data_IF_008196323820
#
_entry.id   IF_008196323820
#
_cell.length_a   1.000
_cell.length_b   1.000
_cell.length_c   1.000
_cell.angle_alpha   90.00
_cell.angle_beta   90.00
_cell.angle_gamma   90.00
#
_symmetry.space_group_name_H-M   'P 1'
#
loop_
_entity.id
_entity.type
_entity.pdbx_description
1 polymer ?
#
# COMPACT_ATOMS: atom_id res chain seq x y z
N UNK A 1 11.01 12.30 11.26
CA UNK A 1 10.08 11.02 10.93
C UNK A 1 10.73 9.53 11.30
N UNK A 2 10.07 9.19 11.64
CA UNK A 2 10.76 7.32 11.78
C UNK A 2 10.17 6.41 10.17
N UNK A 3 10.59 5.84 9.71
CA UNK A 3 10.10 5.12 8.37
C UNK A 3 10.98 3.89 8.37
N UNK A 4 10.56 3.27 7.50
CA UNK A 4 11.14 1.61 7.46
C UNK A 4 11.19 0.75 6.16
N UNK A 5 10.09 1.60 4.83
CA UNK A 5 10.53 2.02 3.80
C UNK A 5 10.60 2.81 2.75
N UNK A 6 11.61 3.17 2.11
CA UNK A 6 11.45 3.82 1.37
C UNK A 6 11.95 3.79 -0.53
N UNK A 7 11.63 4.37 -1.49
CA UNK A 7 12.24 4.15 -2.75
C UNK A 7 13.78 4.55 -2.45
N UNK A 8 14.60 3.65 -3.70
CA UNK A 8 14.44 2.57 -4.28
C UNK A 8 14.12 1.60 -3.32
N UNK A 9 14.33 1.22 -1.93
CA UNK A 9 14.19 -0.08 -1.72
C UNK A 9 13.04 -0.27 -0.89
N UNK A 10 12.31 -0.68 -1.47
CA UNK A 10 10.58 -0.54 -1.23
C UNK A 10 10.08 -1.99 -1.13
N UNK A 11 9.25 -2.93 -0.74
CA UNK A 11 8.37 -4.27 -0.75
C UNK A 11 6.66 -3.66 -1.22
N UNK A 12 6.08 -2.64 -0.96
CA UNK A 12 5.00 -2.45 -1.76
C UNK A 12 4.79 -0.57 -1.19
N UNK A 13 3.53 -0.34 -0.83
CA UNK A 13 2.71 0.51 -0.94
C UNK A 13 3.22 1.69 -0.13
N UNK A 14 3.73 0.94 0.98
CA UNK A 14 4.85 1.74 2.18
C UNK A 14 5.22 2.85 2.39
N UNK A 15 6.25 2.57 1.27
CA UNK A 15 7.52 3.16 1.23
C UNK A 15 7.21 4.26 -0.12
N UNK A 16 6.22 3.77 -1.05
CA UNK A 16 5.66 4.52 -1.87
C UNK A 16 4.90 5.88 -1.33
N UNK A 17 3.87 5.84 0.14
CA UNK A 17 3.48 6.82 0.79
C UNK A 17 4.58 7.56 1.56
N UNK A 18 5.09 7.16 1.97
CA UNK A 18 6.06 7.78 2.63
C UNK A 18 6.93 8.49 1.72
N UNK A 19 7.66 8.25 0.81
CA UNK A 19 7.79 8.93 -0.48
C UNK A 19 7.32 10.46 -0.56
N UNK A 20 5.86 10.37 -0.97
CA UNK A 20 4.66 11.20 -1.27
C UNK A 20 4.28 12.16 -0.15
N UNK A 21 4.55 11.44 0.99
CA UNK A 21 4.20 12.73 2.39
C UNK A 21 5.39 13.46 2.63
N UNK A 22 6.91 12.99 2.60
CA UNK A 22 8.28 13.50 2.69
C UNK A 22 8.00 14.89 1.59
N UNK A 23 7.63 13.96 0.26
CA UNK A 23 7.81 15.72 -0.87
C UNK A 23 6.97 16.58 -0.37
N UNK A 24 5.77 15.95 -0.39
CA UNK A 24 4.20 16.49 0.33
C UNK A 24 4.39 17.74 1.32
N UNK A 25 5.38 17.56 2.26
CA UNK A 25 5.86 17.85 3.41
C UNK A 25 6.73 19.05 3.06
N UNK A 26 7.47 19.15 2.37
CA UNK A 26 8.53 19.60 1.71
C UNK A 26 7.99 20.92 0.78
N UNK A 27 7.42 20.48 0.03
CA UNK A 27 6.57 21.32 -0.66
C UNK A 27 5.48 22.55 0.49
N UNK A 28 5.24 22.14 1.43
CA UNK A 28 4.75 22.95 2.59
C UNK A 28 5.52 23.84 3.64
N UNK A 29 6.46 23.81 2.96
CA UNK A 29 8.07 24.69 3.94
C UNK A 29 8.21 23.79 5.34
N UNK A 30 7.95 22.57 5.26
CA UNK A 30 8.64 21.27 6.40
C UNK A 30 9.73 20.94 6.06
N UNK A 31 10.39 21.51 7.18
CA UNK A 31 11.93 20.67 6.82
C UNK A 31 11.76 19.23 7.73
N UNK A 32 12.17 18.01 6.99
CA UNK A 32 11.94 16.60 7.34
C UNK A 32 13.37 15.95 7.24
N UNK A 33 13.78 15.56 8.74
CA UNK A 33 14.51 14.75 8.69
C UNK A 33 14.03 13.34 8.77
N UNK A 34 14.46 12.37 7.90
CA UNK A 34 13.88 10.68 7.63
C UNK A 34 14.49 10.21 8.44
N UNK A 35 14.50 9.15 9.43
CA UNK A 35 15.06 8.00 9.75
C UNK A 35 15.30 6.71 9.37
N UNK A 36 15.74 6.11 8.38
CA UNK A 36 15.39 4.91 8.07
C UNK A 36 16.67 3.68 8.27
N UNK A 37 16.24 2.38 8.33
CA UNK A 37 16.69 1.64 8.30
C UNK A 37 17.98 1.06 6.84
N UNK A 38 19.07 1.05 7.44
CA UNK A 38 20.43 1.10 6.46
C UNK A 38 20.91 0.08 6.25
N UNK A 39 22.00 -0.80 5.14
CA UNK A 39 22.42 -1.96 5.76
C UNK A 39 24.32 -0.71 5.98
N UNK A 40 24.74 -1.40 7.11
CA UNK A 40 26.43 -1.08 6.67
C UNK A 40 27.25 -1.53 5.00
N UNK A 41 26.86 -0.23 4.02
CA UNK A 41 27.61 -0.72 3.06
C UNK A 41 28.76 1.07 3.23
N UNK A 42 29.99 0.47 2.57
CA UNK A 42 31.01 1.48 2.15
C UNK A 42 30.09 3.02 2.37
N UNK A 43 31.85 3.64 2.47
CA UNK A 43 30.90 5.28 2.23
C UNK A 43 30.66 5.57 0.95
N UNK A 44 29.96 6.40 0.86
CA UNK A 44 29.76 6.91 -0.63
C UNK A 44 28.87 7.28 -0.85
N UNK A 45 27.98 8.20 -1.05
CA UNK A 45 26.91 8.55 -1.54
C UNK A 45 25.31 7.92 -0.80
N UNK A 46 24.28 8.71 -0.23
CA UNK A 46 22.81 8.28 -0.62
C UNK A 46 22.59 7.46 -1.41
N UNK A 47 21.68 6.78 -1.49
CA UNK A 47 20.86 6.04 -2.64
C UNK A 47 19.77 6.69 -2.56
N UNK A 48 19.51 7.45 -1.60
CA UNK A 48 18.25 8.60 -2.03
C UNK A 48 18.26 9.74 -3.03
N UNK A 49 17.50 10.45 -3.10
CA UNK A 49 17.22 11.56 -4.02
C UNK A 49 17.12 12.75 -3.12
N UNK A 50 16.53 12.68 -1.65
CA UNK A 50 16.47 13.72 -1.02
C UNK A 50 17.69 13.81 0.00
N UNK A 51 18.12 15.07 0.10
CA UNK A 51 19.55 15.54 1.05
C UNK A 51 19.77 15.20 2.76
N UNK A 52 18.22 15.03 2.71
CA UNK A 52 17.76 15.34 4.58
C UNK A 52 17.63 13.77 4.96
N UNK A 53 17.84 12.77 4.29
CA UNK A 53 18.05 11.40 4.80
C UNK A 53 19.02 11.05 5.97
N UNK A 54 18.39 10.34 7.32
CA UNK A 54 19.57 10.49 7.91
C UNK A 54 19.30 8.43 8.14
N UNK A 55 20.53 7.54 8.43
CA UNK A 55 20.59 6.40 8.16
C UNK A 55 21.07 5.54 9.58
N UNK A 56 19.65 5.26 10.33
CA UNK A 56 20.06 4.12 11.32
C UNK A 56 20.67 2.95 10.81
N UNK A 57 22.41 2.98 10.57
CA UNK A 57 22.82 1.97 9.75
C UNK A 57 22.62 0.38 10.86
N UNK A 58 22.10 -0.32 9.90
CA UNK A 58 22.13 -1.91 10.60
C UNK A 58 22.70 -2.61 10.07
N UNK A 59 23.45 -3.91 11.29
CA UNK A 59 24.04 -4.91 10.67
C UNK A 59 24.18 -5.69 9.64
N UNK A 60 22.30 -5.88 9.74
CA UNK A 60 21.99 -6.46 8.31
C UNK A 60 20.79 -6.10 8.38
N UNK A 61 20.23 -5.35 6.71
CA UNK A 61 18.36 -5.29 6.98
C UNK A 61 17.85 -6.18 6.32
N UNK A 62 16.81 -6.70 6.58
CA UNK A 62 15.53 -7.35 6.72
C UNK A 62 14.58 -6.30 6.25
N UNK A 63 13.86 -7.53 5.32
CA UNK A 63 12.57 -6.94 4.58
C UNK A 63 11.62 -6.61 5.65
N UNK A 64 10.83 -5.95 5.83
CA UNK A 64 9.66 -6.10 6.34
C UNK A 64 8.82 -7.34 6.29
N UNK A 65 8.84 -7.88 5.17
CA UNK A 65 8.03 -9.03 4.54
C UNK A 65 9.18 -10.21 4.34
N UNK A 66 8.51 -11.30 4.05
CA UNK A 66 9.20 -12.57 3.44
C UNK A 66 9.44 -12.40 2.37
N UNK A 67 10.39 -12.22 1.59
CA UNK A 67 10.70 -12.37 0.40
C UNK A 67 11.61 -13.63 -0.72
N UNK A 68 10.76 -14.32 -1.54
CA UNK A 68 11.33 -15.84 -2.31
C UNK A 68 12.78 -15.32 -2.55
N UNK A 69 13.95 -15.51 -2.15
CA UNK A 69 15.50 -15.31 -2.92
C UNK A 69 15.27 -16.95 -3.16
N UNK A 70 15.72 -17.81 -4.71
CA UNK A 70 15.38 -18.86 -4.85
C UNK A 70 16.57 -19.70 -5.06
N UNK A 71 17.65 -19.39 -3.55
CA UNK A 71 18.84 -20.24 -3.44
C UNK A 71 18.37 -21.20 -1.71
N UNK A 72 17.31 -21.19 -1.15
CA UNK A 72 17.48 -21.59 0.13
C UNK A 72 16.11 -22.59 0.11
N UNK A 73 16.73 -23.85 -0.20
CA UNK A 73 16.07 -25.25 -0.03
C UNK A 73 15.45 -25.74 1.35
N UNK A 74 15.01 -24.48 2.53
CA UNK A 74 14.61 -24.94 3.98
C UNK A 74 13.54 -24.00 3.97
N UNK A 75 12.36 -24.81 3.98
CA UNK A 75 11.08 -24.42 4.01
C UNK A 75 10.60 -24.23 5.42
N UNK A 76 9.79 -22.99 5.32
CA UNK A 76 8.75 -22.37 6.14
C UNK A 76 7.61 -21.85 5.76
N UNK A 77 6.57 -22.53 5.12
CA UNK A 77 5.69 -22.31 4.00
C UNK A 77 4.42 -21.04 4.47
N UNK A 78 4.86 -20.62 5.87
CA UNK A 78 3.75 -19.43 6.20
C UNK A 78 4.03 -18.73 6.74
N UNK A 79 5.55 -18.09 6.77
CA UNK A 79 6.19 -16.27 7.25
C UNK A 79 5.72 -15.72 6.18
N UNK A 80 5.10 -14.30 6.95
CA UNK A 80 4.49 -13.10 6.30
C UNK A 80 6.36 -12.42 6.69
N UNK A 81 6.38 -12.54 7.79
CA UNK A 81 7.90 -11.84 8.06
C UNK A 81 8.99 -12.46 8.29
N UNK A 82 10.05 -11.43 8.00
CA UNK A 82 11.84 -12.31 7.87
C UNK A 82 12.43 -12.91 9.12
N UNK A 83 12.98 -14.08 10.06
CA UNK A 83 12.98 -14.21 11.06
C UNK A 83 13.54 -13.36 11.71
N UNK A 84 14.74 -12.66 11.04
CA UNK A 84 15.16 -11.48 11.83
C UNK A 84 14.95 -10.21 12.33
N UNK A 85 13.66 -10.02 12.13
CA UNK A 85 12.73 -8.31 11.42
C UNK A 85 12.82 -8.07 12.78
N UNK A 86 12.44 -8.65 14.30
CA UNK A 86 12.72 -8.24 15.85
C UNK A 86 13.81 -7.77 16.24
N UNK A 87 15.17 -8.23 16.05
CA UNK A 87 16.11 -7.69 16.15
C UNK A 87 16.49 -6.70 15.52
N UNK A 88 16.34 -6.39 13.93
CA UNK A 88 16.42 -5.41 13.58
C UNK A 88 15.73 -4.31 14.17
N UNK A 89 14.61 -4.06 14.58
CA UNK A 89 13.64 -3.41 15.02
C UNK A 89 14.03 -2.86 16.20
N UNK A 90 14.47 -3.57 17.50
CA UNK A 90 15.54 -3.07 18.15
C UNK A 90 16.83 -2.41 17.82
N UNK A 91 17.54 -2.95 16.93
CA UNK A 91 18.97 -2.27 16.31
C UNK A 91 18.55 -1.43 16.08
N UNK A 92 17.48 -0.78 15.18
CA UNK A 92 16.67 0.28 14.22
C UNK A 92 16.52 1.03 15.46
N UNK A 93 15.86 0.81 16.77
CA UNK A 93 15.39 1.28 17.78
C UNK A 93 16.39 2.61 18.45
N UNK A 94 17.41 1.57 18.71
CA UNK A 94 18.86 2.03 19.46
C UNK A 94 19.58 3.08 18.37
N UNK A 95 19.44 2.97 17.76
CA UNK A 95 20.46 3.62 16.52
C UNK A 95 20.03 5.02 16.05
N UNK A 96 18.20 4.82 16.18
CA UNK A 96 17.69 6.04 15.79
C UNK A 96 17.36 6.91 16.56
N UNK A 97 17.72 6.87 18.21
CA UNK A 97 17.83 7.47 19.31
C UNK A 97 19.35 8.21 19.43
N UNK A 98 20.21 7.85 18.91
CA UNK A 98 22.06 7.99 18.41
C UNK A 98 21.82 9.59 17.77
N UNK A 99 21.37 8.42 16.60
CA UNK A 99 21.08 9.97 15.41
C UNK A 99 20.49 10.40 15.52
N UNK A 100 19.70 10.40 16.25
CA UNK A 100 18.35 11.69 16.22
C UNK A 100 18.88 13.14 17.57
N UNK A 101 19.69 12.35 18.62
CA UNK A 101 19.71 12.99 20.13
C UNK A 101 19.86 14.59 19.88
N UNK A 102 21.06 15.16 18.85
CA UNK A 102 21.30 16.70 18.44
C UNK A 102 20.24 17.79 17.80
N UNK A 103 19.44 16.94 17.35
CA UNK A 103 17.84 16.86 16.77
C UNK A 103 17.16 17.75 17.41
N UNK A 104 16.63 18.88 17.73
CA UNK A 104 15.04 19.34 18.15
C UNK A 104 13.94 19.70 17.23
N UNK A 105 13.36 18.73 17.06
CA UNK A 105 11.90 18.45 16.10
C UNK A 105 11.03 18.97 17.04
N UNK A 106 9.95 19.95 16.27
CA UNK A 106 8.68 20.29 16.56
C UNK A 106 7.61 19.05 16.58
N UNK A 107 8.30 18.05 15.73
CA UNK A 107 7.08 16.63 15.94
C UNK A 107 8.09 16.19 15.61
N UNK A 108 7.46 14.70 16.23
CA UNK A 108 7.89 13.32 15.87
C UNK A 108 6.95 12.32 15.15
N UNK A 109 7.40 11.98 14.55
CA UNK A 109 6.45 11.11 13.13
C UNK A 109 6.72 9.99 12.82
N UNK A 110 5.82 8.97 13.28
CA UNK A 110 6.26 7.30 13.06
C UNK A 110 5.21 6.94 11.59
N UNK A 111 6.04 6.09 11.12
CA UNK A 111 5.04 5.60 9.82
C UNK A 111 4.91 3.83 10.42
N UNK A 112 4.25 3.09 11.02
CA UNK A 112 3.75 2.00 11.15
C UNK A 112 4.44 1.38 12.48
N UNK A 113 4.27 0.25 12.92
CA UNK A 113 4.41 -1.02 14.23
C UNK A 113 6.20 -1.08 14.30
N UNK A 114 6.80 -0.72 13.22
CA UNK A 114 8.36 -1.21 13.44
C UNK A 114 8.94 0.09 14.08
N UNK A 115 8.64 1.37 13.88
CA UNK A 115 8.89 2.25 14.07
C UNK A 115 8.90 3.10 15.33
N UNK A 116 7.40 2.34 16.08
CA UNK A 116 6.53 3.39 17.27
C UNK A 116 7.92 3.32 18.60
N UNK A 117 8.25 2.50 18.74
CA UNK A 117 9.44 2.33 19.62
C UNK A 117 10.16 3.58 19.52
N UNK A 118 11.07 3.62 18.84
CA UNK A 118 12.46 4.39 18.04
C UNK A 118 11.27 5.96 18.27
N UNK A 119 10.12 6.37 18.17
CA UNK A 119 9.17 7.64 17.69
C UNK A 119 8.73 7.37 19.11
N UNK A 120 8.63 6.66 19.90
CA UNK A 120 7.91 7.33 21.54
C UNK A 120 9.02 7.64 22.21
N UNK A 121 10.35 6.88 22.21
CA UNK A 121 11.33 7.24 23.39
C UNK A 121 11.81 8.35 22.45
N UNK A 122 12.21 8.88 21.70
CA UNK A 122 12.30 10.06 20.37
C UNK A 122 11.66 11.49 21.37
N UNK A 123 10.10 10.93 20.76
CA UNK A 123 9.24 12.06 21.22
C UNK A 123 9.34 12.35 23.22
N UNK A 124 9.65 11.48 23.62
CA UNK A 124 9.75 11.60 24.99
C UNK A 124 11.60 12.14 25.00
N UNK A 125 12.23 12.02 24.79
CA UNK A 125 13.79 13.00 24.73
C UNK A 125 13.46 14.03 24.77
N UNK A 126 12.94 14.38 23.80
CA UNK A 126 13.01 16.12 22.88
C UNK A 126 11.62 16.69 23.24
N UNK A 127 10.94 16.07 24.28
CA UNK A 127 9.59 16.83 24.76
C UNK A 127 8.53 17.18 23.66
N UNK A 128 8.33 16.75 22.59
CA UNK A 128 7.49 16.52 21.28
C UNK A 128 6.43 15.96 21.24
N UNK A 129 5.25 16.68 20.87
CA UNK A 129 4.48 15.83 20.14
C UNK A 129 4.40 14.64 19.33
N UNK A 130 4.09 13.46 19.63
CA UNK A 130 4.23 12.25 18.44
C UNK A 130 3.05 11.99 17.38
N UNK A 131 3.26 11.61 16.22
CA UNK A 131 1.83 11.40 15.39
C UNK A 131 2.75 10.23 15.08
N UNK A 132 1.57 9.22 14.99
CA UNK A 132 1.50 7.88 14.66
C UNK A 132 0.75 8.11 13.31
N UNK A 133 1.22 7.12 12.24
CA UNK A 133 0.35 7.43 10.76
C UNK A 133 0.77 5.65 10.43
N UNK A 134 -0.71 5.25 10.09
CA UNK A 134 -0.72 3.81 9.88
C UNK A 134 -1.35 3.81 8.73
N UNK A 135 -0.58 3.03 8.17
CA UNK A 135 -0.57 2.54 6.54
C UNK A 135 -1.23 0.72 5.93
N UNK A 136 -0.75 -0.08 7.10
CA UNK A 136 -1.84 -1.38 7.49
C UNK A 136 -1.65 -1.67 9.38
N UNK A 137 -2.50 -2.47 9.39
CA UNK A 137 -2.51 -3.21 11.06
C UNK A 137 -2.13 -4.64 10.74
N UNK A 138 -2.07 -4.98 11.87
CA UNK A 138 -1.50 -6.68 11.66
C UNK A 138 -3.11 -7.14 11.52
N UNK A 139 -4.12 -6.88 12.04
CA UNK A 139 -5.33 -7.35 11.46
C UNK A 139 -5.38 -7.12 10.47
N UNK A 140 -5.88 -6.49 9.43
CA UNK A 140 -5.39 -6.82 7.87
C UNK A 140 -4.97 -7.00 7.32
N UNK A 141 -3.83 -7.15 7.61
CA UNK A 141 -2.11 -8.89 7.32
C UNK A 141 -3.13 -9.60 7.59
N UNK A 142 -3.40 -10.26 8.25
CA UNK A 142 -3.66 -11.49 9.36
C UNK A 142 -5.16 -12.17 9.10
N UNK A 143 -6.07 -10.92 8.52
CA UNK A 143 -7.26 -11.07 8.36
C UNK A 143 -7.61 -11.90 9.59
N UNK A 144 -7.33 -10.94 10.95
CA UNK A 144 -7.75 -10.67 12.20
C UNK A 144 -7.32 -11.99 12.99
N UNK A 145 -6.12 -12.90 12.95
CA UNK A 145 -5.60 -13.90 13.09
C UNK A 145 -3.81 -13.04 13.92
N UNK A 146 -3.48 -12.21 14.23
CA UNK A 146 -2.79 -11.45 14.06
C UNK A 146 -1.49 -12.22 15.36
N UNK A 147 -0.54 -11.69 14.76
CA UNK A 147 0.93 -12.35 15.70
C UNK A 147 0.82 -11.64 16.89
N UNK A 148 1.01 -11.87 18.30
CA UNK A 148 0.35 -11.24 19.42
C UNK A 148 1.53 -10.07 19.56
N UNK A 149 2.97 -11.02 19.59
CA UNK A 149 3.76 -9.48 19.62
C UNK A 149 4.06 -8.15 18.65
N UNK A 150 3.41 -8.28 17.50
CA UNK A 150 3.45 -7.50 16.63
C UNK A 150 1.71 -6.94 17.18
N UNK A 151 0.93 -7.36 17.62
CA UNK A 151 -0.41 -6.53 17.55
C UNK A 151 -0.03 -5.43 19.05
N UNK A 152 0.76 -6.17 20.12
CA UNK A 152 0.84 -5.31 21.11
C UNK A 152 1.83 -4.69 21.06
N UNK A 153 3.11 -4.59 20.37
CA UNK A 153 3.54 -2.96 19.59
C UNK A 153 3.07 -2.49 19.19
N UNK A 154 1.86 -2.81 17.64
CA UNK A 154 0.98 -1.87 17.54
C UNK A 154 0.28 -0.73 18.55
N UNK A 155 -0.81 -1.64 19.68
CA UNK A 155 -1.17 -0.93 20.75
C UNK A 155 0.03 0.17 21.08
N UNK A 156 0.63 -0.52 21.75
CA UNK A 156 1.34 0.34 22.43
C UNK A 156 2.06 1.88 21.74
N UNK A 157 2.19 1.89 20.51
CA UNK A 157 2.38 2.96 19.89
C UNK A 157 1.30 3.58 19.63
N UNK A 158 -0.12 2.94 19.05
CA UNK A 158 -1.19 4.02 18.89
C UNK A 158 -1.86 4.82 20.30
N UNK A 159 -1.26 4.50 21.67
CA UNK A 159 -1.09 4.75 23.01
C UNK A 159 -1.11 5.75 23.29
N UNK A 160 0.91 5.29 22.64
CA UNK A 160 1.65 6.57 23.15
C UNK A 160 1.61 7.70 21.76
N UNK A 161 0.99 7.82 21.07
CA UNK A 161 1.35 8.88 20.07
C UNK A 161 0.40 9.85 20.86
N UNK A 162 0.08 11.22 20.41
CA UNK A 162 -1.13 12.34 20.86
C UNK A 162 -1.59 12.38 19.95
N UNK A 163 -1.51 12.07 18.41
CA UNK A 163 -2.11 12.22 16.90
C UNK A 163 -1.83 10.78 16.78
N UNK A 164 -3.16 10.18 15.85
CA UNK A 164 -3.06 9.01 14.48
C UNK A 164 -3.66 9.31 13.30
N UNK A 165 -2.41 9.32 12.27
CA UNK A 165 -3.37 9.59 10.79
C UNK A 165 -3.61 8.68 10.38
N UNK A 166 -4.90 7.90 10.37
CA UNK A 166 -5.46 6.81 9.74
C UNK A 166 -5.07 6.98 8.32
N UNK A 167 -5.12 6.08 6.84
CA UNK A 167 -5.49 6.27 5.69
C UNK A 167 -6.47 6.02 4.90
N UNK A 168 -7.11 5.94 6.08
CA UNK A 168 -8.72 5.60 5.48
C UNK A 168 -9.60 5.78 6.79
N UNK A 169 -10.83 6.02 6.55
CA UNK A 169 -12.33 5.62 7.47
C UNK A 169 -12.43 4.53 8.22
N UNK A 170 -12.19 3.22 7.03
CA UNK A 170 -11.93 1.82 6.70
C UNK A 170 -10.97 1.10 8.17
N UNK A 171 -9.52 1.84 8.03
CA UNK A 171 -8.78 2.08 9.02
C UNK A 171 -8.92 2.85 10.47
N UNK A 172 -9.46 3.98 10.24
CA UNK A 172 -9.83 4.60 11.37
C UNK A 172 -11.17 3.59 12.34
N UNK A 173 -11.86 2.81 11.60
CA UNK A 173 -12.76 1.87 12.33
C UNK A 173 -11.95 1.00 12.69
N UNK A 174 -10.62 0.24 12.17
CA UNK A 174 -10.49 -0.96 13.16
C UNK A 174 -9.29 -0.39 14.02
N UNK A 175 -8.72 0.83 13.71
CA UNK A 175 -8.05 1.29 15.14
C UNK A 175 -9.25 1.32 16.65
N UNK A 176 -10.36 2.11 16.05
CA UNK A 176 -11.42 2.43 16.99
C UNK A 176 -12.06 0.74 17.71
N UNK A 177 -12.49 -0.26 16.59
CA UNK A 177 -12.91 -1.21 17.01
C UNK A 177 -12.67 -2.50 17.69
N UNK A 178 -11.12 -2.58 17.41
CA UNK A 178 -10.63 -3.46 17.84
C UNK A 178 -9.35 -3.38 18.55
N UNK A 179 -8.61 -2.18 18.40
CA UNK A 179 -7.53 -1.70 19.22
C UNK A 179 -8.29 -0.42 20.24
N UNK A 180 -9.57 -0.11 20.66
CA UNK A 180 -10.28 -0.07 21.20
C UNK A 180 -9.24 1.74 21.61
N UNK A 181 -9.15 2.42 20.53
CA UNK A 181 -8.40 3.78 20.03
C UNK A 181 -9.69 4.60 20.16
N UNK A 182 -9.69 5.91 21.00
CA UNK A 182 -10.50 6.62 21.29
C UNK A 182 -10.59 7.67 19.87
N UNK A 183 -12.01 7.70 18.70
CA UNK A 183 -12.23 7.97 17.82
C UNK A 183 -11.75 9.87 17.26
N UNK A 184 -11.61 10.46 18.27
CA UNK A 184 -11.44 11.69 18.08
C UNK A 184 -9.69 12.37 18.35
N UNK A 185 -9.16 11.42 18.67
CA UNK A 185 -7.72 10.99 18.82
C UNK A 185 -7.22 9.83 16.99
N UNK A 186 -7.97 9.77 16.54
CA UNK A 186 -8.03 9.49 14.91
C UNK A 186 -8.04 10.45 14.07
N UNK A 187 -7.32 11.17 12.77
CA UNK A 187 -7.72 11.45 12.25
C UNK A 187 -7.34 10.89 10.54
N UNK A 188 -8.17 11.22 9.77
CA UNK A 188 -8.57 10.32 8.72
C UNK A 188 -7.75 11.05 7.52
N UNK A 189 -6.65 11.19 6.73
CA UNK A 189 -5.62 11.55 5.93
C UNK A 189 -5.66 10.83 4.48
N UNK A 190 -6.21 10.89 3.80
CA UNK A 190 -6.41 9.27 2.75
C UNK A 190 -4.84 10.01 2.10
N UNK A 191 -4.39 8.73 1.18
CA UNK A 191 -3.26 8.61 0.45
C UNK A 191 -3.48 8.99 -0.75
N UNK A 192 -2.46 9.30 -1.18
CA UNK A 192 -2.66 10.22 -2.83
C UNK A 192 -1.96 9.06 -3.84
N UNK A 193 -2.29 9.62 -5.38
CA UNK A 193 -1.42 8.88 -6.27
C UNK A 193 -0.37 10.21 -6.75
N UNK A 194 0.96 9.60 -7.18
CA UNK A 194 2.32 9.93 -7.63
C UNK A 194 2.25 10.72 -8.92
N UNK A 195 1.16 10.18 -9.85
CA UNK A 195 0.86 10.90 -11.44
C UNK A 195 0.89 12.30 -11.54
N UNK A 196 1.26 12.87 -11.18
CA UNK A 196 1.22 14.54 -11.36
C UNK A 196 1.92 14.99 -12.41
N UNK A 197 3.00 14.42 -13.26
CA UNK A 197 3.97 14.43 -14.02
C UNK A 197 3.34 13.63 -15.01
N UNK A 198 3.22 12.81 -15.34
CA UNK A 198 2.81 11.48 -16.24
C UNK A 198 1.73 12.46 -17.19
N UNK A 199 1.83 12.92 -18.79
CA UNK A 199 1.24 13.20 -19.59
C UNK A 199 -0.27 12.26 -19.82
N UNK A 200 -1.44 12.79 -19.53
CA UNK A 200 -2.51 12.26 -19.85
C UNK A 200 -2.23 10.65 -20.42
N UNK A 201 -2.59 9.48 -20.18
CA UNK A 201 -2.56 8.34 -20.22
C UNK A 201 -3.49 8.90 -22.27
N UNK A 202 -2.37 8.24 -23.04
CA UNK A 202 -2.79 8.26 -24.46
C UNK A 202 -4.02 7.64 -24.91
N UNK A 203 -5.01 8.32 -24.57
CA UNK A 203 -6.48 7.74 -24.95
C UNK A 203 -6.13 6.92 -25.85
N UNK A 204 -6.66 5.62 -25.29
CA UNK A 204 -6.39 4.43 -26.61
C UNK A 204 -7.56 4.24 -27.58
N UNK A 205 -6.63 5.27 -28.53
CA UNK A 205 -7.71 5.24 -29.77
C UNK A 205 -7.80 4.38 -30.34
N UNK A 206 -7.89 3.22 -29.83
CA UNK A 206 -8.61 2.04 -30.82
C UNK A 206 -8.69 0.96 -30.09
N UNK A 207 -10.38 0.01 -30.18
CA UNK A 207 -10.02 -1.19 -29.23
C UNK A 207 -8.92 -2.02 -29.93
N UNK A 208 -7.95 -2.56 -29.01
CA UNK A 208 -7.18 -3.71 -29.67
C UNK A 208 -8.05 -4.67 -30.28
N UNK A 209 -7.07 -5.15 -31.31
CA UNK A 209 -7.36 -6.34 -32.31
C UNK A 209 -7.01 -7.51 -31.24
N UNK A 210 -6.48 -7.53 -29.91
CA UNK A 210 -6.21 -8.40 -28.93
C UNK A 210 -7.45 -8.29 -28.10
N UNK A 211 -7.68 -9.72 -27.75
CA UNK A 211 -8.42 -10.32 -26.33
C UNK A 211 -8.58 -8.90 -25.42
N UNK A 212 -9.84 -9.39 -24.82
CA UNK A 212 -9.46 -8.07 -23.25
C UNK A 212 -9.08 -8.62 -22.50
N UNK A 213 -8.13 -7.46 -21.94
CA UNK A 213 -7.57 -7.86 -20.68
C UNK A 213 -8.01 -7.83 -19.24
N UNK A 214 -8.29 -8.34 -18.22
CA UNK A 214 -9.08 -8.02 -16.22
C UNK A 214 -7.50 -8.61 -16.07
N UNK A 215 -7.16 -7.07 -15.32
CA UNK A 215 -5.94 -7.17 -14.55
C UNK A 215 -6.10 -7.53 -12.96
N UNK A 216 -5.20 -8.32 -11.87
CA UNK A 216 -5.10 -8.38 -10.70
C UNK A 216 -3.58 -7.67 -10.92
N UNK A 217 -3.29 -6.84 -10.04
CA UNK A 217 -1.98 -6.48 -9.05
C UNK A 217 -1.46 -6.43 -7.87
N UNK A 218 -0.97 -6.94 -7.27
CA UNK A 218 -0.58 -6.84 -5.76
C UNK A 218 0.47 -8.01 -5.60
N UNK A 219 0.56 -8.01 -4.02
CA UNK A 219 1.15 -9.50 -4.06
C UNK A 219 0.32 -10.68 -3.52
N UNK A 220 0.31 -11.66 -3.79
CA UNK A 220 -0.10 -12.42 -3.39
C UNK A 220 -0.48 -13.42 -2.12
N UNK A 221 -1.09 -12.71 -1.08
CA UNK A 221 -1.22 -13.10 0.24
C UNK A 221 -2.92 -12.81 0.67
N UNK A 222 -2.89 -13.62 1.82
CA UNK A 222 -4.84 -13.73 1.84
C UNK A 222 -5.48 -12.00 2.00
N UNK A 223 -4.37 -11.44 2.48
CA UNK A 223 -5.20 -9.86 2.37
C UNK A 223 -5.24 -9.73 1.59
N UNK A 224 -4.68 -9.81 -0.10
CA UNK A 224 -5.17 -9.25 -0.96
C UNK A 224 -6.11 -10.22 -1.81
N UNK A 225 -6.40 -11.42 -1.22
CA UNK A 225 -7.35 -12.34 -1.50
C UNK A 225 -7.23 -12.69 -3.06
N UNK A 226 -6.42 -13.21 -3.76
CA UNK A 226 -6.03 -13.56 -4.97
C UNK A 226 -6.64 -14.19 -5.66
N UNK A 227 -7.35 -15.54 -4.45
CA UNK A 227 -7.83 -17.10 -5.12
C UNK A 227 -9.45 -16.42 -5.23
N UNK A 228 -10.36 -15.54 -4.68
CA UNK A 228 -11.57 -14.52 -5.36
C UNK A 228 -11.12 -14.02 -6.62
N UNK A 229 -10.01 -14.17 -7.18
CA UNK A 229 -9.88 -13.80 -8.83
C UNK A 229 -9.88 -14.67 -9.33
N UNK A 230 -9.31 -15.90 -9.06
CA UNK A 230 -9.96 -16.95 -9.97
C UNK A 230 -11.07 -17.27 -9.21
N UNK A 231 -12.27 -17.25 -9.04
CA UNK A 231 -13.57 -17.63 -8.92
C UNK A 231 -14.36 -16.48 -9.82
N UNK A 232 -13.70 -15.58 -9.83
CA UNK A 232 -14.41 -14.11 -11.15
C UNK A 232 -13.82 -14.25 -12.22
N UNK A 233 -12.14 -15.14 -12.73
CA UNK A 233 -12.45 -15.29 -13.50
C UNK A 233 -13.09 -16.64 -14.18
N UNK A 234 -13.16 -17.57 -13.22
CA UNK A 234 -14.68 -18.42 -14.04
C UNK A 234 -15.84 -18.26 -14.11
N UNK A 235 -16.26 -17.20 -13.24
CA UNK A 235 -17.48 -16.72 -14.07
C UNK A 235 -17.72 -15.87 -14.73
N UNK A 236 -16.57 -15.36 -15.19
CA UNK A 236 -16.29 -14.50 -16.87
C UNK A 236 -16.20 -15.48 -17.59
N UNK A 237 -15.03 -16.34 -17.89
CA UNK A 237 -14.70 -17.35 -19.00
C UNK A 237 -15.91 -17.86 -19.37
N UNK A 238 -16.78 -18.84 -17.89
CA UNK A 238 -17.76 -19.48 -18.59
C UNK A 238 -18.90 -18.43 -19.60
N UNK A 239 -18.72 -16.86 -19.91
CA UNK A 239 -19.58 -16.14 -20.30
C UNK A 239 -19.02 -15.85 -21.39
N UNK A 240 -17.53 -15.68 -21.23
CA UNK A 240 -17.11 -14.78 -22.56
C UNK A 240 -15.68 -15.79 -22.31
N UNK A 241 -15.24 -16.64 -22.99
CA UNK A 241 -14.39 -17.67 -23.31
C UNK A 241 -12.81 -16.43 -23.90
N UNK A 242 -13.04 -16.23 -24.72
CA UNK A 242 -12.09 -15.00 -24.83
C UNK A 242 -11.23 -14.07 -24.17
N UNK A 243 -11.98 -13.88 -23.29
CA UNK A 243 -11.43 -13.17 -21.90
C UNK A 243 -10.25 -13.29 -21.29
N UNK A 244 -9.13 -12.46 -21.51
CA UNK A 244 -7.83 -13.05 -20.76
C UNK A 244 -7.78 -12.62 -19.46
N UNK A 245 -7.06 -13.38 -18.39
CA UNK A 245 -7.07 -12.70 -17.31
C UNK A 245 -5.41 -12.72 -16.88
N UNK A 246 -4.61 -12.08 -16.11
CA UNK A 246 -3.30 -11.70 -15.68
C UNK A 246 -3.03 -11.18 -14.04
N UNK A 247 -3.01 -12.12 -13.03
CA UNK A 247 -2.11 -12.12 -12.15
C UNK A 247 -0.89 -11.79 -11.74
N UNK A 248 -0.91 -10.59 -12.01
CA UNK A 248 0.35 -9.57 -11.42
C UNK A 248 0.84 -9.54 -10.09
N UNK A 249 2.10 -10.14 -9.86
CA UNK A 249 2.59 -10.10 -8.94
C UNK A 249 3.29 -11.42 -8.11
N UNK A 250 3.65 -11.44 -6.43
CA UNK A 250 4.43 -12.29 -5.98
C UNK A 250 4.01 -12.65 -4.72
N UNK A 251 4.41 -13.59 -3.61
CA UNK A 251 3.72 -13.88 -2.47
C UNK A 251 3.73 -15.41 -2.04
N UNK A 252 3.63 -15.59 -0.72
CA UNK A 252 3.54 -17.18 -0.40
C UNK A 252 2.25 -18.28 -1.26
N UNK A 253 1.10 -17.47 -1.83
CA UNK A 253 0.51 -18.09 -2.08
C UNK A 253 0.65 -18.37 -3.79
N UNK A 254 1.84 -17.80 -4.33
CA UNK A 254 1.30 -18.02 -6.10
C UNK A 254 1.80 -19.24 -6.51
N UNK A 255 2.13 -20.47 -6.00
CA UNK A 255 2.36 -21.60 -6.38
C UNK A 255 1.34 -22.45 -6.40
N UNK A 256 0.30 -22.47 -4.92
CA UNK A 256 -1.07 -22.74 -4.71
C UNK A 256 -1.74 -21.67 -5.62
N UNK A 257 -2.01 -21.21 -6.18
CA UNK A 257 -2.59 -20.10 -7.34
C UNK A 257 -2.46 -20.62 -8.31
N UNK A 258 -1.77 -21.41 -9.11
CA UNK A 258 -1.42 -22.05 -10.20
C UNK A 258 -2.36 -23.23 -10.18
N UNK A 259 -2.11 -23.56 -9.47
CA UNK A 259 -2.23 -24.85 -9.19
C UNK A 259 -3.81 -25.40 -8.95
N UNK A 260 -4.01 -24.52 -8.15
CA UNK A 260 -6.10 -23.73 -8.27
C UNK A 260 -6.77 -23.58 -9.70
N UNK A 261 -6.01 -22.35 -10.13
CA UNK A 261 -6.06 -21.97 -11.50
C UNK A 261 -5.96 -23.47 -12.63
N UNK A 262 -5.43 -24.16 -12.66
CA UNK A 262 -5.12 -25.14 -13.34
C UNK A 262 -6.62 -26.30 -12.66
N UNK A 263 -6.63 -26.71 -11.91
CA UNK A 263 -7.77 -27.48 -11.24
C UNK A 263 -9.23 -26.80 -11.62
N UNK A 264 -9.14 -25.72 -12.08
CA UNK A 264 -10.16 -25.00 -12.18
C UNK A 264 -10.53 -24.75 -14.01
N UNK A 265 -9.60 -25.20 -14.14
CA UNK A 265 -9.38 -25.08 -16.16
C UNK A 265 -9.28 -23.87 -16.59
N UNK A 266 -8.31 -23.11 -15.68
CA UNK A 266 -8.02 -21.81 -16.29
C UNK A 266 -6.78 -21.48 -17.01
N UNK A 267 -6.11 -22.69 -17.07
CA UNK A 267 -4.78 -22.77 -17.54
C UNK A 267 -4.40 -22.09 -19.32
N UNK A 268 -5.42 -21.80 -19.85
CA UNK A 268 -5.72 -21.41 -20.89
C UNK A 268 -6.16 -19.99 -20.92
N UNK A 269 -6.25 -18.82 -19.66
CA UNK A 269 -6.61 -17.93 -20.32
C UNK A 269 -6.15 -17.16 -18.68
N UNK A 270 -5.50 -17.10 -18.16
CA UNK A 270 -5.06 -17.05 -16.53
C UNK A 270 -3.68 -16.84 -17.02
N UNK A 271 -2.77 -15.63 -16.64
CA UNK A 271 -1.52 -15.56 -17.07
C UNK A 271 -0.75 -15.70 -15.31
N UNK A 272 0.17 -15.85 -14.92
CA UNK A 272 0.88 -15.36 -13.86
C UNK A 272 2.43 -15.05 -14.04
N UNK A 273 2.23 -13.47 -13.64
CA UNK A 273 3.54 -13.07 -14.12
C UNK A 273 5.05 -13.29 -12.97
N UNK A 274 4.16 -13.45 -11.72
CA UNK A 274 5.47 -12.81 -10.48
C UNK A 274 5.50 -11.67 -9.95
N UNK A 275 6.96 -11.36 -10.11
CA UNK A 275 7.47 -10.31 -9.81
C UNK A 275 7.72 -9.23 -10.89
N UNK A 276 7.28 -8.07 -11.25
CA UNK A 276 7.42 -7.34 -12.14
C UNK A 276 7.26 -5.77 -12.18
N UNK A 277 8.32 -5.19 -13.20
CA UNK A 277 9.11 -3.96 -12.84
C UNK A 277 7.82 -2.90 -13.14
N UNK A 278 8.22 -1.21 -12.89
CA UNK A 278 7.17 -0.57 -13.07
C UNK A 278 7.05 -0.27 -14.73
N UNK A 279 7.63 -0.97 -15.23
CA UNK A 279 7.65 -0.06 -16.86
C UNK A 279 6.42 -1.45 -17.50
N UNK A 280 6.82 -2.45 -16.72
CA UNK A 280 5.73 -3.84 -17.21
C UNK A 280 4.31 -3.40 -16.59
N UNK A 281 4.24 -2.85 -14.72
CA UNK A 281 3.00 -2.42 -14.64
C UNK A 281 2.52 -1.76 -15.88
N UNK A 282 3.20 -0.19 -15.82
CA UNK A 282 2.79 0.44 -16.94
C UNK A 282 1.94 -0.16 -18.11
N UNK A 283 2.88 -0.71 -18.64
CA UNK A 283 1.96 -1.76 -19.78
C UNK A 283 0.89 -2.50 -19.72
N UNK A 284 0.90 -3.09 -18.81
CA UNK A 284 -0.32 -3.88 -18.45
C UNK A 284 -1.11 -3.00 -18.15
N UNK A 285 -1.16 -2.13 -17.34
CA UNK A 285 -2.42 -0.83 -17.07
C UNK A 285 -2.68 -0.29 -18.60
N UNK A 286 -2.27 0.14 -19.61
CA UNK A 286 -2.14 0.44 -21.02
C UNK A 286 -3.37 -0.71 -21.80
N UNK A 287 -2.94 -1.90 -21.35
CA UNK A 287 -3.11 -3.04 -21.68
C UNK A 287 -4.51 -3.31 -21.45
N UNK A 288 -4.76 -3.10 -19.88
CA UNK A 288 -6.22 -3.83 -19.29
C UNK A 288 -7.26 -3.53 -19.74
N UNK A 289 -8.78 -3.77 -19.81
CA UNK A 289 -9.57 -3.25 -19.93
C UNK A 289 -10.97 -3.11 -18.54
N UNK A 290 -10.01 -3.69 -17.72
CA UNK A 290 -10.60 -3.67 -16.18
C UNK A 290 -9.32 -3.87 -15.35
N UNK A 291 -9.43 -3.37 -14.05
CA UNK A 291 -8.39 -3.71 -12.73
C UNK A 291 -9.32 -3.93 -11.97
N UNK A 292 -9.25 -5.03 -11.21
CA UNK A 292 -10.03 -6.14 -10.24
C UNK A 292 -9.44 -5.71 -9.08
N UNK A 293 -9.61 -5.64 -7.60
CA UNK A 293 -9.23 -5.85 -6.32
C UNK A 293 -10.07 -5.91 -5.51
N UNK A 294 -10.18 -7.80 -5.27
CA UNK A 294 -10.70 -8.50 -4.42
C UNK A 294 -10.47 -8.64 -2.92
N UNK A 295 -9.57 -7.75 -2.86
CA UNK A 295 -8.96 -7.38 -0.81
C UNK A 295 -9.97 -7.89 -0.18
N UNK A 296 -9.93 -8.85 0.58
CA UNK A 296 -10.06 -8.78 2.14
C UNK A 296 -10.24 -7.67 2.85
N UNK A 297 -8.93 -7.03 2.97
CA UNK A 297 -8.39 -5.78 3.58
C UNK A 297 -7.29 -5.28 2.79
N UNK A 298 -8.12 -3.96 2.39
CA UNK A 298 -7.08 -2.75 1.62
C UNK A 298 -6.67 -1.35 2.61
N UNK A 299 -6.24 -1.16 3.56
CA UNK A 299 -5.98 0.09 4.14
C UNK A 299 -6.01 1.33 3.22
N UNK A 300 -5.87 1.41 1.93
CA UNK A 300 -5.74 1.85 0.77
C UNK A 300 -6.13 1.52 0.02
N UNK A 301 -5.16 1.31 -0.62
CA UNK A 301 -4.92 0.76 -2.26
C UNK A 301 -4.33 1.61 -2.91
N UNK A 302 -3.27 1.92 -3.34
CA UNK A 302 -2.64 3.06 -3.99
C UNK A 302 -2.42 2.58 -5.47
N UNK A 303 -2.45 1.00 -5.68
CA UNK A 303 -2.85 0.41 -7.00
C UNK A 303 -3.96 0.68 -7.66
N UNK A 304 -4.92 1.22 -6.95
CA UNK A 304 -6.53 1.78 -7.25
C UNK A 304 -6.16 2.84 -8.12
N UNK A 305 -5.41 3.49 -7.49
CA UNK A 305 -5.21 4.81 -7.88
C UNK A 305 -4.61 5.04 -9.31
N UNK A 306 -3.21 4.48 -8.88
CA UNK A 306 -2.52 4.44 -10.27
C UNK A 306 -3.04 3.28 -11.55
N UNK A 307 -4.13 2.11 -11.08
CA UNK A 307 -4.89 2.12 -12.29
C UNK A 307 -5.71 3.25 -12.71
N UNK A 308 -6.64 3.91 -12.02
CA UNK A 308 -7.22 5.35 -12.43
C UNK A 308 -6.51 5.92 -13.36
N UNK A 309 -5.52 6.19 -12.65
CA UNK A 309 -4.29 7.18 -13.59
C UNK A 309 -4.23 6.78 -14.72
N UNK A 310 -4.29 5.88 -15.03
CA UNK A 310 -3.73 5.27 -16.45
C UNK A 310 -5.56 5.34 -17.50
N UNK A 311 -6.26 5.81 -16.66
CA UNK A 311 -7.61 5.41 -17.10
C UNK A 311 -8.25 3.67 -17.77
N UNK A 312 -8.06 3.41 -16.45
CA UNK A 312 -8.40 1.58 -16.15
C UNK A 312 -9.49 1.93 -15.32
N UNK A 313 -10.90 1.30 -15.61
CA UNK A 313 -11.72 0.78 -14.82
C UNK A 313 -11.57 0.07 -13.97
N UNK A 314 -11.86 0.59 -12.56
CA UNK A 314 -11.45 -0.64 -11.32
C UNK A 314 -13.12 -1.45 -10.80
N UNK A 315 -12.23 -2.48 -10.35
CA UNK A 315 -13.79 -3.04 -9.68
C UNK A 315 -12.99 -3.40 -8.56
N UNK A 316 -13.10 -2.78 -7.28
CA UNK A 316 -12.61 -3.05 -6.07
C UNK A 316 -13.34 -3.31 -4.93
N UNK A 317 -13.02 -4.11 -3.65
CA UNK A 317 -13.60 -4.21 -2.43
C UNK A 317 -14.26 -2.67 -2.00
N UNK A 318 -15.42 -2.92 -1.22
CA UNK A 318 -15.92 -2.49 -0.31
C UNK A 318 -15.17 -2.30 1.09
N UNK A 319 -14.16 -2.91 1.31
CA UNK A 319 -12.73 -3.24 2.30
C UNK A 319 -11.71 -2.68 1.88
N UNK A 320 -12.06 -1.60 1.13
CA UNK A 320 -10.75 -0.64 0.99
C UNK A 320 -10.82 0.65 1.10
N UNK A 321 -9.93 1.45 1.56
CA UNK A 321 -10.34 2.89 1.42
C UNK A 321 -10.18 3.74 0.36
N UNK A 322 -9.45 3.14 -0.70
CA UNK A 322 -9.36 3.82 -2.18
C UNK A 322 -11.45 4.12 -2.62
N UNK A 323 -12.12 2.75 -2.10
CA UNK A 323 -13.76 2.79 -2.57
C UNK A 323 -14.07 4.39 -1.77
N UNK A 324 -13.81 4.98 -0.53
CA UNK A 324 -14.00 6.06 -0.32
C UNK A 324 -14.17 7.66 -0.98
N UNK A 325 -12.82 7.14 -1.94
CA UNK A 325 -12.69 8.86 -2.62
C UNK A 325 -12.61 8.44 -4.41
N UNK A 326 -13.20 6.72 -4.43
CA UNK A 326 -13.10 6.43 -5.85
C UNK A 326 -14.81 6.20 -6.10
N UNK A 327 -14.97 7.02 -6.97
CA UNK A 327 -16.42 7.35 -7.63
C UNK A 327 -16.36 6.59 -8.89
N UNK A 328 -15.91 6.76 -9.80
CA UNK A 328 -16.01 5.92 -11.33
C UNK A 328 -15.27 4.76 -11.11
N UNK A 329 -15.65 3.91 -10.80
CA UNK A 329 -15.36 2.16 -10.78
C UNK A 329 -16.78 2.00 -9.91
N UNK A 330 -16.17 0.37 -9.86
CA UNK A 330 -17.31 -0.48 -8.95
C UNK A 330 -17.08 -0.51 -7.96
N UNK A 331 -17.79 -0.71 -6.51
CA UNK A 331 -17.16 -0.87 -5.19
C UNK A 331 -18.25 -2.36 -4.73
N UNK A 332 -17.34 -3.51 -4.87
CA UNK A 332 -18.16 -4.76 -4.70
C UNK A 332 -17.91 -5.58 -3.28
N UNK A 333 -18.59 -6.37 -2.53
CA UNK A 333 -18.10 -7.21 -1.45
C UNK A 333 -17.65 -7.87 -1.69
N UNK A 334 -16.21 -8.12 -1.47
CA UNK A 334 -14.87 -8.82 -1.72
C UNK A 334 -15.10 -10.42 -1.71
N UNK A 335 -16.39 -10.89 -0.92
CA UNK A 335 -17.03 -12.45 -1.18
C UNK A 335 -17.54 -12.83 -2.96
N UNK A 336 -18.40 -11.50 -2.72
CA UNK A 336 -19.41 -11.80 -4.48
C UNK A 336 -19.26 -11.78 -5.82
N UNK A 337 -18.31 -12.90 -5.85
CA UNK A 337 -17.69 -13.36 -7.25
C UNK A 337 -18.26 -13.21 -8.32
N UNK A 338 -19.75 -13.40 -8.79
CA UNK A 338 -20.59 -12.78 -9.24
C UNK A 338 -20.79 -11.72 -9.88
N UNK A 339 -21.25 -10.93 -8.70
CA UNK A 339 -21.05 -9.15 -8.79
C UNK A 339 -19.89 -8.51 -9.48
N UNK A 340 -18.69 -9.42 -8.69
CA UNK A 340 -17.58 -8.69 -9.67
C UNK A 340 -17.89 -8.89 -11.03
N UNK A 341 -18.00 -10.38 -11.88
CA UNK A 341 -17.70 -11.29 -12.98
C UNK A 341 -18.97 -10.04 -13.75
N UNK A 342 -19.94 -9.80 -13.35
CA UNK A 342 -21.25 -9.47 -13.76
C UNK A 342 -20.85 -7.59 -14.14
N UNK A 343 -19.51 -6.48 -13.43
CA UNK A 343 -19.36 -5.95 -13.20
C UNK A 343 -18.33 -5.67 -14.46
N UNK A 344 -17.31 -6.67 -14.37
CA UNK A 344 -16.10 -6.94 -15.77
C UNK A 344 -17.14 -7.00 -16.84
N UNK A 345 -18.32 -8.00 -17.11
CA UNK A 345 -18.68 -8.36 -17.85
C UNK A 345 -19.71 -6.78 -18.64
N UNK A 346 -20.42 -6.27 -17.91
CA UNK A 346 -20.51 -5.17 -18.04
C UNK A 346 -19.81 -4.25 -18.56
N UNK A 347 -18.43 -3.84 -18.41
CA UNK A 347 -17.43 -3.22 -18.83
C UNK A 347 -17.06 -3.45 -19.82
N UNK A 348 -16.87 -4.91 -20.21
CA UNK A 348 -16.91 -5.35 -21.60
C UNK A 348 -18.04 -5.20 -22.70
N UNK A 349 -18.80 -5.47 -22.17
CA UNK A 349 -19.96 -5.38 -23.46
C UNK A 349 -20.43 -3.85 -23.89
N UNK A 350 -20.66 -2.83 -22.84
CA UNK A 350 -21.11 -1.45 -22.77
C UNK A 350 -19.82 -0.63 -22.97
N UNK A 351 -19.19 -0.65 -24.31
CA UNK A 351 -18.32 0.68 -24.35
C UNK A 351 -18.49 2.10 -24.00
N UNK A 352 -19.97 2.71 -24.26
CA UNK A 352 -20.30 3.73 -24.21
C UNK A 352 -20.09 4.17 -22.09
N UNK A 353 -20.46 3.06 -21.16
CA UNK A 353 -19.94 2.74 -19.70
C UNK A 353 -18.37 3.07 -20.06
N UNK A 354 -17.57 1.95 -20.69
CA UNK A 354 -16.31 1.59 -20.67
C UNK A 354 -15.46 3.19 -20.87
N UNK A 355 -16.01 3.64 -21.95
CA UNK A 355 -15.45 5.36 -22.62
C UNK A 355 -15.48 6.20 -21.31
N UNK A 356 -16.96 6.22 -20.69
CA UNK A 356 -17.11 7.07 -19.78
C UNK A 356 -16.41 6.90 -18.43
N UNK A 357 -15.76 5.56 -17.73
CA UNK A 357 -15.39 4.91 -16.58
C UNK A 357 -13.76 5.36 -17.10
N UNK A 358 -13.23 5.27 -17.98
CA UNK A 358 -11.90 5.48 -18.32
C UNK A 358 -11.78 7.00 -18.67
N UNK A 359 -12.60 7.97 -19.15
CA UNK A 359 -12.22 9.72 -19.12
C UNK A 359 -12.10 10.12 -17.84
N UNK A 360 -13.39 9.88 -17.20
CA UNK A 360 -13.60 10.08 -15.71
C UNK A 360 -12.95 9.52 -14.68
N UNK A 361 -12.49 8.67 -15.02
CA UNK A 361 -11.75 8.08 -13.46
C UNK A 361 -10.63 9.15 -13.23
N UNK A 362 -9.61 9.70 -13.82
CA UNK A 362 -8.50 10.35 -13.72
C UNK A 362 -9.08 11.83 -12.79
N UNK A 363 -10.06 12.38 -13.13
CA UNK A 363 -10.66 13.75 -13.01
C UNK A 363 -11.17 13.34 -11.23
N UNK A 364 -11.66 12.13 -10.86
CA UNK A 364 -12.14 12.09 -9.60
C UNK A 364 -10.65 11.92 -8.93
N UNK A 365 -9.89 11.91 -9.57
CA UNK A 365 -8.36 11.74 -8.42
C UNK A 365 -7.79 12.71 -8.19
N UNK A 366 -8.42 13.58 -9.15
CA UNK A 366 -7.09 15.16 -9.79
C UNK A 366 -6.67 16.02 -8.74
N UNK A 367 -7.40 15.98 -7.46
CA UNK A 367 -7.40 16.77 -6.22
C UNK A 367 -6.77 15.72 -5.35
N UNK A 368 -6.54 14.65 -4.94
CA UNK A 368 -5.85 13.65 -4.77
C UNK A 368 -4.58 13.61 -4.76
N UNK A 369 -3.67 14.43 -4.92
CA UNK A 369 -2.04 15.03 -4.21
C UNK A 369 -1.46 14.46 -3.27
N UNK A 370 -0.11 14.30 -3.00
CA UNK A 370 -0.02 13.97 -2.13
C UNK A 370 0.78 15.81 -1.32
N UNK A 371 0.12 16.30 -2.26
CA UNK A 371 1.03 17.90 -1.55
C UNK A 371 -0.84 18.96 -1.30
N UNK A 372 -1.99 17.99 -1.25
CA UNK A 372 -3.03 18.22 -0.89
C UNK A 372 -3.06 17.54 0.68
N UNK A 373 -2.86 16.10 0.53
CA UNK A 373 -2.77 15.35 2.15
C UNK A 373 -1.73 15.61 2.53
N UNK A 374 -0.23 16.42 2.45
CA UNK A 374 0.51 16.62 3.24
C UNK A 374 0.21 18.16 3.99
N UNK A 375 -1.15 18.79 3.31
CA UNK A 375 -1.35 20.13 3.81
C UNK A 375 -2.25 19.91 4.77
N UNK A 376 -2.76 18.61 4.99
CA UNK A 376 -4.04 18.20 5.93
C UNK A 376 -3.00 17.72 7.16
N UNK A 377 -1.49 17.21 7.20
CA UNK A 377 -0.86 16.53 8.29
C UNK A 377 -0.16 17.80 8.61
N UNK A 378 0.14 19.10 7.90
CA UNK A 378 0.52 20.23 8.31
C UNK A 378 -0.02 21.01 9.29
N UNK A 379 -1.89 20.90 8.81
CA UNK A 379 -3.23 21.72 9.74
C UNK A 379 -2.72 20.44 10.91
N UNK A 380 -3.00 19.16 10.96
CA UNK A 380 -2.37 18.10 12.49
C UNK A 380 -1.59 18.94 12.75
N UNK A 381 -0.39 19.05 12.46
CA UNK A 381 1.09 19.36 13.42
C UNK A 381 0.87 20.87 14.42
N UNK A 382 0.38 21.63 13.54
CA UNK A 382 -0.20 23.17 13.81
C UNK A 382 -0.96 22.86 15.21
N UNK A 383 -1.86 22.43 15.17
CA UNK A 383 -2.56 21.43 16.44
C UNK A 383 -1.98 20.96 17.35
N UNK A 384 -0.91 20.78 17.33
CA UNK A 384 -0.16 20.20 18.12
C UNK A 384 1.02 20.73 18.70
N UNK A 385 1.78 21.87 18.11
CA UNK A 385 2.78 22.73 18.24
C UNK A 385 2.11 23.93 19.08
N UNK A 386 0.97 24.26 18.80
CA UNK A 386 0.13 25.88 19.30
C UNK A 386 -0.34 25.53 20.14
N UNK A 387 -0.54 24.20 21.09
CA UNK A 387 -0.91 24.44 22.38
C UNK A 387 -0.32 24.72 23.61
N UNK A 388 1.40 25.46 23.48
CA UNK A 388 2.30 25.60 24.51
C UNK A 388 1.47 26.92 25.27
#
# INVERSE_FOLDING_TARGET
>A
MFGWEYPPFHTGGLGIACQGIVRGLRHHDVHVTLVLPYPNQEKGTSPFPEEDVCFARLTKMTGAYASRSVQSHSYKEHMLYDDNLGQSIEEYTAKSLEVTKHIHPHIVHCHDWMTYEAGSRSARHHRTPLVAHIHATELDRTNFCPDPWIFEREQQGFISADKIIAVSHYTKNILAQHYGIAPDKIHVIHNAHHLVDAAPPLLRNNPSKHPPLVLFLGRLTVQKNPEQFLHVAQRVHASSPDVQFVMAGDGPAFTHLIDRACAMGLENCMVFTGKITTPEVQCLFQKASCFVMPSFSEPFGLVALEAIAHGVPVIISKQSGASEVIRHGFAVDFWDADKMADCILTILRDGSLAGQLRSEAPHAIRNLTWKTQAGQIVALYKTLTHTA
#
